data_IF_379994963727
#
_entry.id   IF_379994963727
#
_cell.length_a   1.000
_cell.length_b   1.000
_cell.length_c   1.000
_cell.angle_alpha   90.00
_cell.angle_beta   90.00
_cell.angle_gamma   90.00
#
_symmetry.space_group_name_H-M   'P 1'
#
loop_
_entity.id
_entity.type
_entity.pdbx_description
1 polymer ?
#
# COMPACT_ATOMS: atom_id res chain seq x y z
N UNK A 1 -22.23 -22.35 41.75
CA UNK A 1 -22.36 -22.16 40.47
C UNK A 1 -23.77 -21.75 40.18
N UNK A 2 -23.98 -22.76 39.90
CA UNK A 2 -26.28 -22.55 39.63
C UNK A 2 -26.74 -21.57 40.57
N UNK A 3 -26.72 -22.12 41.71
CA UNK A 3 -27.48 -20.96 42.83
C UNK A 3 -27.04 -19.54 42.71
N UNK A 4 -25.85 -19.36 42.22
CA UNK A 4 -25.06 -17.84 42.32
C UNK A 4 -25.69 -17.33 41.09
N UNK A 5 -25.51 -18.11 40.04
CA UNK A 5 -26.42 -17.45 38.86
C UNK A 5 -27.86 -17.00 38.54
N UNK A 6 -28.79 -17.92 39.63
CA UNK A 6 -29.63 -17.64 40.23
C UNK A 6 -30.07 -16.36 40.87
N UNK A 7 -29.48 -16.47 41.64
CA UNK A 7 -29.32 -15.24 42.73
C UNK A 7 -28.75 -13.73 42.30
N UNK A 8 -28.18 -13.92 40.77
CA UNK A 8 -28.41 -12.64 40.26
C UNK A 8 -29.28 -12.32 39.52
N UNK A 9 -30.08 -13.26 38.86
CA UNK A 9 -31.09 -13.18 38.24
C UNK A 9 -32.54 -12.77 39.06
N UNK A 10 -32.40 -13.04 40.21
CA UNK A 10 -33.48 -12.72 40.90
C UNK A 10 -33.70 -11.22 40.93
N UNK A 11 -34.79 -10.94 40.42
CA UNK A 11 -35.25 -9.02 40.55
C UNK A 11 -35.48 -8.90 42.18
N UNK A 12 -34.38 -8.84 42.48
CA UNK A 12 -34.64 -8.56 44.29
C UNK A 12 -33.95 -7.01 44.33
N UNK A 13 -34.55 -5.79 45.01
CA UNK A 13 -33.88 -4.65 45.56
C UNK A 13 -33.07 -4.82 46.57
N UNK A 14 -32.01 -4.55 46.51
CA UNK A 14 -31.05 -5.37 47.37
C UNK A 14 -30.32 -3.56 47.79
N UNK A 15 -30.19 -3.41 49.26
CA UNK A 15 -29.90 -2.01 49.67
C UNK A 15 -27.84 -2.66 49.75
N UNK A 16 -27.40 -1.38 48.72
CA UNK A 16 -26.11 -1.63 48.79
C UNK A 16 -24.99 -1.88 49.79
N UNK A 17 -25.53 -1.76 51.21
CA UNK A 17 -24.65 -2.36 52.33
C UNK A 17 -24.49 -3.08 52.07
N UNK A 18 -25.65 -4.28 52.16
CA UNK A 18 -25.74 -5.61 52.13
C UNK A 18 -24.38 -6.20 50.85
N UNK A 19 -24.91 -5.79 50.00
CA UNK A 19 -23.41 -6.45 48.94
C UNK A 19 -22.50 -6.37 49.67
N UNK A 20 -21.66 -5.23 49.93
CA UNK A 20 -20.11 -4.98 50.62
C UNK A 20 -20.04 -5.42 52.10
N UNK A 21 -20.83 -5.58 52.74
CA UNK A 21 -20.48 -7.01 53.68
C UNK A 21 -20.72 -7.98 53.77
N UNK A 22 -21.72 -8.58 53.22
CA UNK A 22 -21.83 -10.04 53.15
C UNK A 22 -21.50 -10.97 51.62
N UNK A 23 -21.62 -10.47 50.92
CA UNK A 23 -20.71 -10.78 49.95
C UNK A 23 -19.39 -10.62 49.60
N UNK A 24 -18.54 -11.76 49.67
CA UNK A 24 -16.91 -11.89 49.05
C UNK A 24 -16.25 -11.00 48.50
N UNK A 25 -17.10 -10.28 47.36
CA UNK A 25 -16.78 -10.18 45.90
C UNK A 25 -15.55 -8.94 45.69
N UNK A 26 -14.49 -9.65 45.28
CA UNK A 26 -13.28 -8.84 45.09
C UNK A 26 -13.56 -7.52 43.97
N UNK A 27 -14.06 -6.63 44.52
CA UNK A 27 -14.39 -5.68 43.36
C UNK A 27 -12.80 -5.47 42.49
N UNK A 28 -12.97 -5.24 40.91
CA UNK A 28 -11.86 -4.55 40.13
C UNK A 28 -11.93 -3.40 40.08
N UNK A 29 -12.81 -2.77 40.22
CA UNK A 29 -13.08 -1.36 40.36
C UNK A 29 -14.71 -0.39 41.07
N UNK A 30 -14.25 -0.63 42.29
CA UNK A 30 -15.58 -0.62 43.31
C UNK A 30 -15.89 0.87 43.48
N UNK A 31 -15.08 1.89 42.90
CA UNK A 31 -15.93 3.22 42.52
C UNK A 31 -16.38 3.41 41.44
N UNK A 32 -16.84 2.24 40.72
CA UNK A 32 -17.19 2.46 39.38
C UNK A 32 -16.30 2.90 37.97
N UNK A 33 -16.59 2.88 36.96
CA UNK A 33 -16.35 3.16 35.96
C UNK A 33 -15.51 4.25 35.27
N UNK A 34 -16.29 5.78 35.89
CA UNK A 34 -15.31 6.95 35.63
C UNK A 34 -14.50 7.23 36.80
N UNK A 35 -14.26 6.73 37.45
CA UNK A 35 -13.08 7.22 38.50
C UNK A 35 -11.55 6.28 37.73
N UNK A 36 -12.60 4.91 37.80
CA UNK A 36 -11.23 3.93 37.50
C UNK A 36 -10.78 4.04 35.77
N UNK A 37 -11.48 4.62 35.19
CA UNK A 37 -11.13 5.15 33.28
C UNK A 37 -9.53 4.33 33.06
N UNK A 38 -8.80 5.31 33.75
CA UNK A 38 -7.43 5.28 33.41
C UNK A 38 -7.21 3.67 33.48
N UNK A 39 -7.70 2.80 34.91
CA UNK A 39 -7.23 1.73 34.71
C UNK A 39 -7.71 0.93 33.85
N UNK A 40 -9.18 1.09 33.43
CA UNK A 40 -9.64 0.19 32.29
C UNK A 40 -8.98 0.53 31.02
N UNK A 41 -8.41 1.72 30.73
CA UNK A 41 -8.26 1.75 29.35
C UNK A 41 -6.50 1.32 29.26
N UNK A 42 -5.84 1.01 30.57
CA UNK A 42 -4.97 0.69 30.30
C UNK A 42 -4.95 -1.30 30.53
N UNK A 43 -6.04 -1.46 30.66
CA UNK A 43 -5.64 -3.25 30.95
C UNK A 43 -6.94 -3.01 29.05
N UNK A 44 -7.32 -2.40 28.93
CA UNK A 44 -7.79 -3.20 27.71
C UNK A 44 -6.90 -3.02 26.14
N UNK A 45 -6.00 -2.01 26.51
CA UNK A 45 -4.56 -2.01 25.72
C UNK A 45 -3.86 -2.67 26.30
N UNK A 46 -3.39 -3.35 27.32
CA UNK A 46 -2.67 -4.48 27.62
C UNK A 46 -3.88 -5.85 27.10
N UNK A 47 -4.81 -5.90 27.23
CA UNK A 47 -5.14 -7.24 26.55
C UNK A 47 -5.38 -7.48 24.99
N UNK A 48 -5.27 -6.68 24.74
CA UNK A 48 -5.46 -6.31 23.01
C UNK A 48 -4.39 -5.96 22.20
N UNK A 49 -3.26 -5.49 23.06
CA UNK A 49 -1.62 -5.20 22.56
C UNK A 49 -1.97 -4.41 21.65
N UNK A 50 -2.49 -3.21 22.44
CA UNK A 50 -2.87 -1.64 21.58
C UNK A 50 -1.67 -1.22 22.07
N UNK A 51 -0.13 -1.66 21.98
CA UNK A 51 0.58 -0.50 22.57
C UNK A 51 1.24 0.23 21.84
N UNK A 52 1.81 1.76 21.30
CA UNK A 52 1.96 2.15 20.54
C UNK A 52 3.28 2.09 20.13
N UNK A 53 3.69 1.59 19.34
CA UNK A 53 5.19 1.21 18.86
C UNK A 53 6.03 2.66 18.40
N UNK A 54 6.55 2.78 18.64
CA UNK A 54 7.69 3.72 19.06
C UNK A 54 9.25 3.69 18.72
N UNK A 55 9.54 4.06 17.77
CA UNK A 55 10.47 3.51 16.49
C UNK A 55 11.73 4.85 16.19
N UNK A 56 13.34 4.87 17.02
CA UNK A 56 13.92 5.93 16.62
C UNK A 56 14.95 5.29 15.21
N UNK A 57 15.20 6.45 14.17
CA UNK A 57 16.39 5.56 13.41
C UNK A 57 17.56 6.82 13.36
N UNK A 58 18.37 6.21 13.55
CA UNK A 58 19.74 6.83 13.70
C UNK A 58 20.55 6.24 12.40
N UNK A 59 21.51 7.09 12.46
CA UNK A 59 22.52 6.84 10.93
C UNK A 59 23.32 8.38 9.94
N UNK A 60 24.18 7.78 9.33
CA UNK A 60 24.83 8.62 8.65
C UNK A 60 23.85 9.39 7.23
N UNK A 61 24.11 10.96 7.23
CA UNK A 61 23.40 11.42 6.09
C UNK A 61 23.32 10.59 5.02
N UNK A 62 21.97 10.65 4.50
CA UNK A 62 21.93 9.99 2.83
C UNK A 62 22.05 8.27 3.10
N UNK A 63 22.16 7.82 4.23
CA UNK A 63 21.90 6.38 4.47
C UNK A 63 20.79 5.66 4.06
N UNK A 64 19.68 6.88 3.73
CA UNK A 64 18.01 6.47 2.74
C UNK A 64 17.16 6.39 4.41
N UNK A 65 17.28 6.94 5.28
CA UNK A 65 16.54 6.78 7.09
C UNK A 65 15.38 7.13 6.51
N UNK A 66 15.21 8.46 6.05
CA UNK A 66 13.46 9.05 5.65
C UNK A 66 12.91 7.80 4.59
N UNK A 67 13.81 7.22 3.78
CA UNK A 67 12.81 6.37 2.53
C UNK A 67 12.34 4.63 3.73
N UNK A 68 13.52 4.36 5.05
CA UNK A 68 12.94 3.42 5.97
C UNK A 68 11.76 3.97 6.39
N UNK A 69 12.02 5.03 7.05
CA UNK A 69 11.02 5.73 8.10
C UNK A 69 9.81 5.41 6.99
N UNK A 70 9.52 6.24 6.06
CA UNK A 70 8.27 6.79 5.51
C UNK A 70 7.84 4.91 4.98
N UNK A 71 8.32 3.82 4.55
CA UNK A 71 7.85 2.77 4.70
C UNK A 71 7.30 2.13 6.04
N UNK A 72 8.45 1.97 6.75
CA UNK A 72 7.76 2.01 8.06
C UNK A 72 6.11 2.10 8.61
N UNK A 73 6.32 3.73 8.40
CA UNK A 73 5.28 4.66 8.93
C UNK A 73 4.01 4.20 8.15
N UNK A 74 4.06 4.03 7.06
CA UNK A 74 3.05 3.26 6.41
C UNK A 74 2.15 1.91 6.38
N UNK A 75 3.60 1.07 6.27
CA UNK A 75 3.46 0.03 6.97
C UNK A 75 2.82 -0.55 8.36
N UNK A 76 3.36 0.26 9.46
CA UNK A 76 2.72 0.38 10.27
C UNK A 76 1.25 1.39 11.14
N UNK A 77 1.28 2.30 10.44
CA UNK A 77 0.30 3.38 10.54
C UNK A 77 1.03 4.54 11.59
N UNK A 78 1.89 4.68 11.42
CA UNK A 78 3.08 5.48 12.39
C UNK A 78 2.69 6.88 12.13
N UNK A 79 2.92 7.50 13.01
CA UNK A 79 3.10 8.93 12.27
C UNK A 79 4.86 9.01 11.94
N UNK A 80 5.41 9.58 11.27
CA UNK A 80 6.38 9.79 10.47
C UNK A 80 7.17 11.55 11.04
N UNK A 81 8.09 11.65 12.12
CA UNK A 81 8.43 12.83 12.63
C UNK A 81 9.59 12.91 12.17
N UNK A 82 9.52 14.19 10.93
CA UNK A 82 10.59 14.71 10.42
C UNK A 82 10.81 16.17 11.47
N UNK A 83 12.31 16.70 11.18
CA UNK A 83 11.95 18.11 11.41
C UNK A 83 10.94 18.85 11.18
N UNK A 84 10.98 18.98 9.97
CA UNK A 84 10.59 19.95 9.54
C UNK A 84 8.79 19.81 9.62
N UNK A 85 8.20 18.93 9.50
CA UNK A 85 6.89 18.26 9.64
C UNK A 85 6.26 18.62 10.85
N UNK A 86 7.28 18.22 12.18
CA UNK A 86 7.08 18.75 13.69
C UNK A 86 7.02 19.96 13.95
N UNK A 87 7.85 20.77 13.34
CA UNK A 87 7.66 22.27 13.52
C UNK A 87 6.71 23.27 12.60
N UNK A 88 6.30 22.31 11.57
CA UNK A 88 4.74 22.99 10.78
C UNK A 88 3.53 22.54 11.80
N UNK A 89 3.48 20.81 11.90
CA UNK A 89 2.30 20.81 12.44
C UNK A 89 2.16 21.31 13.83
N UNK A 90 3.49 20.99 14.66
CA UNK A 90 3.65 22.09 15.94
C UNK A 90 3.05 23.36 16.31
N UNK A 91 3.67 24.18 15.06
CA UNK A 91 3.17 25.65 15.26
C UNK A 91 2.03 25.62 14.81
N UNK A 92 1.55 24.93 14.09
CA UNK A 92 -0.75 24.94 13.91
C UNK A 92 -1.01 24.73 14.64
N UNK A 93 -0.45 23.20 15.57
CA UNK A 93 -1.80 23.10 16.25
C UNK A 93 -1.78 24.49 18.30
N UNK A 94 0.03 25.13 17.82
CA UNK A 94 -0.23 25.98 18.67
C UNK A 94 -0.64 27.43 18.26
N UNK A 95 -0.95 27.83 17.10
CA UNK A 95 -1.57 28.73 16.94
C UNK A 95 -3.67 28.67 16.90
N UNK A 96 -3.37 27.17 16.36
CA UNK A 96 -5.33 26.93 16.96
C UNK A 96 -5.83 27.00 18.27
N UNK A 97 -4.70 26.35 19.21
CA UNK A 97 -5.00 26.73 20.38
C UNK A 97 -5.37 28.22 20.96
N UNK A 98 -4.08 28.85 20.66
CA UNK A 98 -4.28 30.61 20.68
C UNK A 98 -5.34 31.51 20.14
N UNK A 99 -6.02 30.82 19.14
CA UNK A 99 -7.14 31.45 18.25
C UNK A 99 -8.46 30.68 18.99
N UNK A 100 -8.24 29.38 19.49
CA UNK A 100 -9.77 29.03 20.43
C UNK A 100 -9.92 30.17 21.63
N UNK A 101 -8.90 30.12 22.14
CA UNK A 101 -8.79 31.51 23.45
C UNK A 101 -9.53 32.28 22.86
N UNK A 102 -8.75 33.48 22.27
CA UNK A 102 -9.45 34.60 21.52
C UNK A 102 -10.77 34.72 21.04
N UNK A 103 -11.37 33.75 20.89
CA UNK A 103 -12.35 33.74 20.15
C UNK A 103 -13.66 33.40 21.21
N UNK A 104 -13.09 32.74 22.27
CA UNK A 104 -13.77 32.61 24.08
C UNK A 104 -14.10 33.56 24.33
N UNK A 105 -13.25 34.63 24.36
CA UNK A 105 -13.15 36.08 24.87
C UNK A 105 -14.22 37.11 24.54
N UNK A 106 -14.36 37.22 22.66
CA UNK A 106 -15.42 37.63 22.18
C UNK A 106 -16.95 37.42 22.18
N UNK A 107 -17.12 35.80 23.19
CA UNK A 107 -19.15 35.76 23.12
C UNK A 107 -19.19 35.83 24.93
N UNK A 108 -18.04 36.83 25.19
CA UNK A 108 -18.55 37.06 26.83
C UNK A 108 -19.82 38.00 27.24
N UNK A 109 -21.33 37.37 26.27
CA UNK A 109 -22.79 37.20 27.09
C UNK A 109 -23.23 36.06 26.69
N UNK A 110 -23.05 35.33 28.17
CA UNK A 110 -23.88 34.53 28.66
C UNK A 110 -23.08 33.35 29.16
N UNK A 111 -22.49 33.12 30.09
CA UNK A 111 -22.38 31.83 31.00
C UNK A 111 -21.33 32.17 32.05
N UNK A 112 -22.35 31.86 33.19
CA UNK A 112 -21.55 31.90 34.47
C UNK A 112 -21.27 30.70 34.72
N UNK A 113 -20.17 31.34 35.63
CA UNK A 113 -19.35 30.05 36.66
C UNK A 113 -19.15 28.53 36.30
N UNK A 114 -17.51 28.41 35.61
CA UNK A 114 -16.69 27.09 36.41
C UNK A 114 -15.81 27.07 35.91
N UNK A 115 -14.66 27.17 36.86
CA UNK A 115 -13.46 27.03 36.85
C UNK A 115 -12.14 27.29 35.25
N UNK A 116 -11.94 28.14 34.66
CA UNK A 116 -10.93 28.08 33.94
C UNK A 116 -9.94 27.34 34.89
N UNK A 117 -9.80 26.14 33.93
CA UNK A 117 -8.21 25.37 34.38
C UNK A 117 -6.87 25.61 34.64
N UNK A 118 -6.81 26.53 35.43
CA UNK A 118 -5.59 26.72 35.86
C UNK A 118 -4.54 26.98 34.93
N UNK A 119 -4.49 24.69 34.70
CA UNK A 119 -3.48 24.48 33.43
C UNK A 119 -3.22 24.43 32.40
N UNK A 120 -5.07 25.34 31.66
CA UNK A 120 -4.96 25.09 30.42
C UNK A 120 -4.59 26.99 30.26
N UNK A 121 -4.57 27.59 30.95
CA UNK A 121 -4.34 29.06 30.92
C UNK A 121 -2.65 28.83 30.70
N UNK A 122 -1.76 28.41 31.90
CA UNK A 122 -0.61 28.48 31.70
C UNK A 122 -0.49 27.57 30.41
N UNK A 123 -0.64 26.84 29.89
CA UNK A 123 0.02 25.88 28.26
C UNK A 123 -0.20 26.90 27.19
N UNK A 124 -1.50 27.74 27.45
CA UNK A 124 -1.78 29.06 26.63
C UNK A 124 -0.97 29.77 26.45
N UNK A 125 -0.17 30.54 27.61
CA UNK A 125 1.06 31.39 27.42
C UNK A 125 1.89 30.49 27.36
N UNK A 126 2.26 29.51 27.75
CA UNK A 126 3.70 28.45 27.19
C UNK A 126 3.78 28.28 25.59
N UNK A 127 2.58 28.29 25.23
CA UNK A 127 2.08 28.19 23.66
C UNK A 127 2.16 29.79 22.98
N UNK A 128 1.91 30.97 23.29
CA UNK A 128 2.30 31.98 22.63
C UNK A 128 3.78 32.38 23.16
N UNK A 129 4.61 31.71 24.30
CA UNK A 129 6.10 32.21 23.87
C UNK A 129 6.80 31.41 23.31
N UNK A 130 6.58 30.41 22.94
CA UNK A 130 7.10 28.91 22.28
C UNK A 130 6.62 30.00 20.57
N UNK A 131 5.83 30.04 20.45
CA UNK A 131 5.41 30.58 18.93
C UNK A 131 6.15 31.70 18.94
N UNK A 132 5.89 33.16 19.48
CA UNK A 132 6.92 34.28 19.39
C UNK A 132 8.41 34.10 19.15
N UNK A 133 9.03 32.94 19.95
CA UNK A 133 10.31 32.58 20.21
C UNK A 133 10.63 31.95 18.55
N UNK A 134 9.51 31.15 17.90
CA UNK A 134 9.62 30.74 16.75
C UNK A 134 9.70 31.46 15.65
N UNK A 135 8.84 32.64 15.99
CA UNK A 135 8.87 33.83 14.77
C UNK A 135 10.11 34.64 15.10
N UNK A 136 10.42 34.48 16.15
CA UNK A 136 12.13 36.09 16.24
C UNK A 136 13.16 34.65 15.40
N UNK A 137 13.59 33.67 15.87
CA UNK A 137 14.56 32.93 15.04
C UNK A 137 14.14 32.92 13.49
N UNK A 138 12.67 32.68 12.86
CA UNK A 138 12.64 32.94 11.76
C UNK A 138 12.74 34.43 10.84
N UNK A 139 12.79 35.64 11.70
CA UNK A 139 13.10 36.81 11.06
C UNK A 139 14.59 37.13 11.20
N UNK A 140 15.07 36.29 12.26
CA UNK A 140 16.74 37.03 12.06
C UNK A 140 17.81 36.14 11.16
N UNK A 141 16.70 35.02 10.86
CA UNK A 141 17.42 34.15 9.58
C UNK A 141 16.60 33.18 8.58
N UNK A 142 16.93 33.85 7.51
CA UNK A 142 16.24 32.76 6.35
C UNK A 142 16.93 31.56 6.42
N UNK A 143 17.87 31.28 7.22
CA UNK A 143 18.57 29.57 6.60
C UNK A 143 19.48 29.46 7.86
N UNK A 144 19.36 29.94 9.02
CA UNK A 144 19.45 29.23 10.15
C UNK A 144 18.71 28.18 10.70
N UNK A 145 19.67 26.95 11.83
CA UNK A 145 19.15 25.93 12.26
C UNK A 145 18.61 26.81 13.49
N UNK A 146 17.30 26.44 13.95
CA UNK A 146 16.79 26.48 15.10
C UNK A 146 18.00 26.17 16.32
N UNK A 147 17.38 26.62 17.22
CA UNK A 147 18.13 26.69 18.84
C UNK A 147 17.70 25.15 19.14
N UNK A 148 18.47 24.28 19.66
CA UNK A 148 18.63 23.24 20.06
C UNK A 148 17.67 22.52 21.09
N UNK A 149 17.17 23.97 21.57
CA UNK A 149 16.58 23.81 22.70
C UNK A 149 14.94 23.82 22.75
N UNK A 150 14.83 24.69 21.78
CA UNK A 150 13.63 25.40 21.08
C UNK A 150 12.83 23.85 20.08
N UNK A 151 13.85 23.26 19.14
CA UNK A 151 13.33 22.05 18.83
C UNK A 151 13.12 21.02 19.73
N UNK A 152 14.22 20.41 20.92
CA UNK A 152 13.43 19.86 21.80
C UNK A 152 12.10 20.01 22.59
N UNK A 153 11.83 21.32 22.92
CA UNK A 153 10.72 21.23 23.48
C UNK A 153 9.42 21.18 22.18
N UNK A 154 9.78 21.29 21.03
CA UNK A 154 8.75 21.09 20.12
C UNK A 154 8.34 19.54 19.65
N UNK A 155 9.75 18.84 19.57
CA UNK A 155 9.51 17.62 19.78
C UNK A 155 8.73 16.84 21.41
N UNK A 156 8.83 17.22 22.15
CA UNK A 156 8.31 17.03 23.64
C UNK A 156 6.67 17.62 23.38
N UNK A 157 5.99 18.45 23.02
CA UNK A 157 4.91 18.51 22.49
C UNK A 157 4.43 18.02 21.48
N UNK A 158 5.20 17.42 20.48
CA UNK A 158 4.39 16.64 19.62
C UNK A 158 4.17 14.91 20.03
N UNK A 159 5.48 14.59 20.49
CA UNK A 159 5.67 13.42 21.14
C UNK A 159 4.79 12.92 22.42
N UNK A 160 4.14 13.99 23.22
CA UNK A 160 2.79 13.64 23.90
C UNK A 160 1.52 14.37 23.60
N UNK A 161 1.31 14.73 22.71
CA UNK A 161 0.39 14.93 21.95
C UNK A 161 -0.61 13.29 21.88
N UNK A 162 -1.79 13.23 22.16
CA UNK A 162 -2.38 11.87 21.81
C UNK A 162 -2.39 11.25 20.46
N UNK A 163 -1.90 11.94 19.24
CA UNK A 163 -1.49 11.36 17.92
C UNK A 163 -0.88 10.63 18.44
N UNK A 164 0.87 10.79 18.75
CA UNK A 164 1.47 10.11 18.77
C UNK A 164 1.55 9.17 20.35
N UNK A 165 1.45 9.19 21.53
CA UNK A 165 0.95 8.60 22.37
C UNK A 165 -0.26 7.33 22.29
N UNK A 166 -0.74 7.39 21.08
CA UNK A 166 -1.95 6.17 20.90
C UNK A 166 -1.80 5.61 19.53
N UNK A 167 -1.14 5.82 18.52
CA UNK A 167 -0.67 5.43 17.48
C UNK A 167 0.65 5.17 17.73
N UNK A 168 1.22 5.74 18.44
CA UNK A 168 2.82 5.54 18.27
C UNK A 168 3.79 6.28 17.09
N UNK A 169 5.00 6.46 16.62
CA UNK A 169 5.56 7.39 15.85
C UNK A 169 7.11 6.54 15.81
N UNK A 170 7.52 6.84 14.51
CA UNK A 170 8.79 7.42 14.19
C UNK A 170 9.67 8.41 13.67
N UNK A 171 10.74 8.56 14.51
CA UNK A 171 11.60 9.23 14.69
C UNK A 171 12.68 9.71 13.53
N UNK A 172 12.83 10.44 12.81
CA UNK A 172 13.80 10.52 11.35
C UNK A 172 14.53 11.72 11.38
N UNK A 173 15.40 11.46 11.56
CA UNK A 173 16.69 12.24 11.84
C UNK A 173 17.06 13.43 13.12
N UNK A 174 16.15 12.89 14.26
CA UNK A 174 16.62 13.42 15.68
C UNK A 174 16.46 12.52 16.63
N UNK A 175 16.98 12.56 17.93
CA UNK A 175 18.07 12.84 18.08
C UNK A 175 19.81 13.17 17.15
N UNK A 176 20.19 14.05 17.16
CA UNK A 176 21.93 13.74 16.22
C UNK A 176 23.01 13.94 17.43
N UNK A 177 22.53 14.49 18.58
CA UNK A 177 23.71 14.30 19.84
C UNK A 177 23.54 13.44 20.74
N UNK A 178 24.50 13.61 21.90
CA UNK A 178 23.57 12.75 23.16
C UNK A 178 22.90 13.70 23.96
N UNK A 179 23.88 14.90 24.12
CA UNK A 179 23.11 15.95 24.70
C UNK A 179 21.42 15.90 24.42
N UNK A 180 21.04 15.94 22.80
CA UNK A 180 19.93 16.29 22.50
C UNK A 180 18.48 14.99 22.87
N UNK A 181 19.40 13.63 22.66
CA UNK A 181 18.70 12.60 23.54
C UNK A 181 17.96 12.59 24.61
N UNK A 182 19.84 13.40 25.85
CA UNK A 182 19.17 13.07 27.31
C UNK A 182 18.04 14.50 27.63
N UNK A 183 17.99 15.64 26.76
CA UNK A 183 17.43 16.43 26.64
C UNK A 183 15.94 15.94 26.08
N UNK A 184 15.54 15.62 25.32
CA UNK A 184 14.29 15.05 24.81
C UNK A 184 13.63 14.06 25.41
N UNK A 185 14.22 13.03 26.26
CA UNK A 185 13.83 11.94 26.79
C UNK A 185 14.29 11.93 28.13
N UNK A 186 15.72 12.49 28.43
CA UNK A 186 15.04 12.64 29.90
C UNK A 186 13.84 12.97 30.93
N UNK A 187 14.03 12.46 31.71
CA UNK A 187 12.76 12.83 32.71
C UNK A 187 13.63 14.41 33.54
N UNK A 188 12.07 15.13 33.44
CA UNK A 188 12.31 16.40 34.18
C UNK A 188 12.16 16.44 35.55
N UNK A 189 12.01 15.40 36.31
CA UNK A 189 11.89 15.27 37.48
C UNK A 189 13.14 15.73 38.52
N UNK A 190 13.44 16.52 39.10
CA UNK A 190 13.99 16.49 40.51
C UNK A 190 14.40 15.58 41.42
N UNK A 191 14.85 14.26 41.38
CA UNK A 191 15.54 13.46 41.88
C UNK A 191 16.71 14.03 41.84
N UNK A 192 16.95 14.73 43.09
CA UNK A 192 18.18 15.14 43.32
C UNK A 192 18.23 14.01 44.10
N UNK A 193 18.64 12.66 44.32
CA UNK A 193 19.25 11.69 45.57
C UNK A 193 21.11 11.41 45.08
N UNK A 194 21.52 11.57 45.89
CA UNK A 194 23.18 11.41 46.10
C UNK A 194 23.01 9.69 46.29
N UNK A 195 24.01 9.63 46.17
CA UNK A 195 24.22 7.90 46.23
C UNK A 195 23.82 7.07 44.89
N UNK A 196 24.50 7.19 43.78
CA UNK A 196 25.22 5.32 43.38
C UNK A 196 25.88 5.86 41.97
N UNK A 197 27.20 4.92 41.84
CA UNK A 197 27.29 5.04 40.26
C UNK A 197 26.54 4.10 38.73
N UNK A 198 25.48 2.96 39.58
CA UNK A 198 24.46 1.99 38.73
C UNK A 198 23.43 2.69 38.45
N UNK A 199 22.85 4.01 38.72
CA UNK A 199 21.36 4.01 38.42
C UNK A 199 20.93 4.35 36.94
N UNK A 200 20.58 4.00 36.37
CA UNK A 200 20.09 4.35 34.88
C UNK A 200 19.54 6.08 35.42
N UNK A 201 19.86 6.64 34.34
CA UNK A 201 19.29 7.99 34.13
C UNK A 201 17.84 7.77 34.08
N UNK A 202 17.39 9.15 34.54
CA UNK A 202 15.72 9.03 34.83
C UNK A 202 14.86 9.34 33.23
N UNK A 203 14.36 8.84 32.71
CA UNK A 203 13.73 8.70 31.80
C UNK A 203 11.99 8.77 31.66
N UNK A 204 11.58 10.06 30.56
CA UNK A 204 10.46 9.26 30.38
C UNK A 204 9.98 8.28 30.02
N UNK A 205 9.23 7.39 29.77
CA UNK A 205 8.61 6.19 29.63
C UNK A 205 7.64 6.56 28.42
N UNK A 206 7.03 7.56 28.63
CA UNK A 206 5.84 8.16 28.04
C UNK A 206 6.16 7.93 26.37
N UNK A 207 7.50 8.63 26.26
CA UNK A 207 7.90 9.19 25.31
C UNK A 207 8.98 8.05 24.41
N UNK A 208 9.76 7.91 25.68
CA UNK A 208 11.11 6.54 25.11
C UNK A 208 10.82 5.94 24.05
N UNK A 209 11.36 5.91 22.90
CA UNK A 209 11.14 4.50 21.86
C UNK A 209 11.89 3.35 22.57
N UNK A 210 10.58 2.56 21.79
CA UNK A 210 11.07 0.96 21.98
C UNK A 210 12.20 -0.09 21.01
N UNK A 211 12.22 0.93 20.07
CA UNK A 211 12.93 0.16 18.89
C UNK A 211 14.26 0.96 18.51
N UNK A 212 15.34 0.97 18.88
CA UNK A 212 16.37 2.28 18.06
C UNK A 212 17.17 1.16 17.09
N UNK A 213 17.07 2.03 15.87
CA UNK A 213 18.17 1.18 14.88
C UNK A 213 19.14 2.46 14.41
N UNK A 214 20.03 1.98 14.55
CA UNK A 214 21.70 2.21 13.99
C UNK A 214 21.24 1.89 12.46
N UNK A 215 21.76 2.31 11.70
CA UNK A 215 21.39 2.67 9.91
C UNK A 215 23.41 2.41 9.97
N UNK A 216 24.04 1.56 9.64
CA UNK A 216 25.66 1.64 9.52
C UNK A 216 26.14 2.09 8.18
N UNK A 217 26.80 2.48 7.67
CA UNK A 217 27.17 2.73 6.12
C UNK A 217 28.60 3.16 5.56
N UNK A 218 28.95 2.40 5.10
CA UNK A 218 30.34 3.11 4.69
C UNK A 218 30.42 4.64 3.71
N UNK A 219 31.68 5.28 4.07
CA UNK A 219 31.62 6.58 3.52
C UNK A 219 31.63 6.41 2.14
N UNK A 220 32.38 5.37 1.23
CA UNK A 220 32.28 5.31 -0.02
C UNK A 220 30.91 4.60 -0.51
N UNK A 221 30.48 4.15 -0.09
CA UNK A 221 28.58 3.80 -0.50
C UNK A 221 27.85 4.70 -0.35
N UNK A 222 28.01 6.12 0.58
CA UNK A 222 27.22 7.35 0.47
C UNK A 222 27.64 8.21 0.01
N UNK A 223 28.68 7.91 -0.43
CA UNK A 223 29.47 9.18 -2.02
C UNK A 223 28.43 8.35 -2.98
N UNK A 224 28.91 7.77 -3.52
CA UNK A 224 28.37 7.09 -4.71
C UNK A 224 26.61 6.75 -4.72
N UNK A 225 26.12 6.47 -3.42
CA UNK A 225 24.42 6.71 -3.62
C UNK A 225 24.70 8.28 -4.03
N UNK A 226 25.02 9.62 -3.70
CA UNK A 226 24.67 11.11 -3.60
C UNK A 226 24.98 11.17 -4.82
N UNK A 227 26.43 10.61 -5.80
CA UNK A 227 26.45 11.18 -6.96
C UNK A 227 25.42 10.23 -8.11
N UNK A 228 24.76 9.11 -7.90
CA UNK A 228 23.74 8.60 -8.42
C UNK A 228 22.11 9.14 -8.58
N UNK A 229 22.29 9.90 -7.41
CA UNK A 229 20.82 10.42 -7.05
C UNK A 229 20.32 11.40 -7.78
N UNK A 230 19.14 11.46 -8.37
CA UNK A 230 18.23 12.25 -9.56
C UNK A 230 18.63 13.82 -9.11
N UNK A 231 18.89 14.90 -9.96
CA UNK A 231 18.88 15.85 -9.70
C UNK A 231 17.30 16.83 -9.27
N UNK A 232 16.22 16.24 -10.05
CA UNK A 232 14.97 16.02 -9.33
C UNK A 232 14.76 16.24 -7.96
N UNK A 233 15.58 15.04 -7.17
CA UNK A 233 15.63 14.87 -5.89
C UNK A 233 16.35 15.89 -4.59
N UNK A 234 17.24 16.02 -5.77
CA UNK A 234 18.50 17.28 -5.30
C UNK A 234 17.84 18.37 -5.24
N UNK A 235 17.01 18.89 -5.62
CA UNK A 235 16.20 20.24 -6.25
C UNK A 235 15.39 20.53 -4.74
N UNK A 236 15.63 21.45 -4.06
CA UNK A 236 15.14 21.40 -2.58
C UNK A 236 15.18 20.90 -1.56
N UNK A 237 16.54 20.36 -1.59
CA UNK A 237 16.96 19.06 -0.61
C UNK A 237 18.34 19.82 -0.03
N UNK A 238 18.84 19.70 0.60
CA UNK A 238 20.18 20.08 1.62
C UNK A 238 20.96 18.89 1.10
N UNK A 239 20.99 18.59 0.05
CA UNK A 239 21.93 17.04 -0.58
C UNK A 239 22.76 18.02 -1.80
N UNK A 240 23.10 18.38 -1.68
CA UNK A 240 24.31 19.21 -2.70
C UNK A 240 25.54 18.52 -1.89
N UNK A 241 26.22 18.14 -2.73
CA UNK A 241 27.80 17.66 -2.56
C UNK A 241 28.58 18.15 -1.62
N UNK A 242 28.63 19.70 -1.56
CA UNK A 242 28.97 20.06 -0.13
C UNK A 242 28.70 20.44 1.05
N UNK A 243 27.25 20.34 1.62
CA UNK A 243 26.60 20.29 2.70
C UNK A 243 26.27 18.44 2.77
N UNK A 244 26.38 17.62 2.18
CA UNK A 244 26.50 16.48 2.48
C UNK A 244 27.79 15.98 3.05
N UNK A 245 28.89 16.35 2.39
CA UNK A 245 30.83 16.41 2.75
C UNK A 245 30.64 16.56 4.24
N UNK A 246 29.83 17.99 4.47
CA UNK A 246 29.93 18.77 5.62
C UNK A 246 29.19 18.14 7.17
N UNK A 247 28.17 17.72 6.92
CA UNK A 247 27.12 16.63 7.31
C UNK A 247 27.95 15.42 7.72
N UNK A 248 28.42 14.64 6.81
CA UNK A 248 29.05 13.46 7.07
C UNK A 248 30.53 13.37 7.92
N UNK A 249 30.92 14.87 7.44
CA UNK A 249 32.28 14.76 8.76
C UNK A 249 31.67 15.53 10.34
N UNK A 250 30.66 15.98 10.00
CA UNK A 250 30.15 16.60 11.60
C UNK A 250 29.74 14.98 12.05
N UNK A 251 29.28 14.00 12.05
CA UNK A 251 28.64 12.66 11.92
C UNK A 251 30.18 12.28 12.12
N UNK A 252 31.20 12.02 11.44
CA UNK A 252 32.35 11.08 11.65
C UNK A 252 33.08 11.73 12.60
N UNK A 253 33.56 12.57 12.94
CA UNK A 253 34.01 13.63 14.18
C UNK A 253 32.97 13.36 15.54
N UNK A 254 31.30 12.97 15.44
CA UNK A 254 31.02 12.46 16.48
C UNK A 254 31.93 10.86 16.77
N UNK A 255 32.57 10.88 18.26
CA UNK A 255 32.98 9.98 18.35
C UNK A 255 31.79 8.67 18.66
N UNK A 256 32.15 7.62 19.13
CA UNK A 256 31.05 6.46 19.40
C UNK A 256 31.06 7.13 21.14
N UNK A 257 31.29 7.80 21.44
CA UNK A 257 31.02 8.42 22.98
C UNK A 257 30.05 9.57 23.00
N UNK A 258 29.93 10.17 21.95
CA UNK A 258 29.31 11.45 21.80
C UNK A 258 27.78 11.02 20.60
N UNK A 259 27.79 9.52 20.00
CA UNK A 259 26.72 9.49 19.44
C UNK A 259 25.61 9.14 20.40
N UNK A 260 24.52 9.31 19.59
CA UNK A 260 22.93 9.52 20.56
C UNK A 260 22.54 8.13 20.76
N UNK A 261 23.55 7.20 20.10
CA UNK A 261 23.27 5.43 20.45
C UNK A 261 23.56 5.17 22.11
N UNK A 262 24.27 6.18 22.46
CA UNK A 262 24.78 5.87 23.65
C UNK A 262 23.90 5.44 24.83
N UNK A 263 23.12 6.79 25.12
CA UNK A 263 22.39 7.67 25.34
C UNK A 263 20.89 6.09 25.77
N UNK A 264 20.07 5.37 24.84
CA UNK A 264 19.81 4.22 24.54
C UNK A 264 20.55 3.23 25.26
N UNK A 265 21.95 2.59 25.09
CA UNK A 265 22.57 2.12 25.89
C UNK A 265 22.67 1.76 27.47
N UNK A 266 23.02 3.19 28.07
CA UNK A 266 22.64 3.63 29.58
C UNK A 266 21.02 3.05 29.90
N UNK A 267 20.29 3.38 29.07
CA UNK A 267 18.76 2.75 29.43
C UNK A 267 18.15 1.89 28.88
N UNK A 268 19.46 0.44 28.89
CA UNK A 268 18.97 -0.95 28.54
C UNK A 268 18.23 -0.82 27.50
N UNK A 269 18.15 0.08 26.18
CA UNK A 269 17.52 -0.16 25.05
C UNK A 269 18.45 0.21 24.04
N UNK A 270 19.65 -0.69 23.79
CA UNK A 270 20.66 -1.01 22.61
C UNK A 270 20.07 -0.76 21.61
N UNK A 271 20.42 0.23 20.87
CA UNK A 271 20.35 0.55 19.11
C UNK A 271 20.82 -0.52 18.54
N UNK A 272 19.85 -1.31 17.75
CA UNK A 272 20.32 -2.39 16.58
C UNK A 272 20.95 -1.88 15.57
N UNK A 273 22.43 -2.02 15.26
CA UNK A 273 23.28 -1.32 13.99
C UNK A 273 23.09 -2.53 12.97
N UNK A 274 22.15 -1.98 12.07
CA UNK A 274 21.96 -2.36 10.45
C UNK A 274 22.78 -2.37 9.02
N UNK A 275 23.85 -2.38 8.84
CA UNK A 275 25.10 -2.54 7.92
C UNK A 275 23.96 -2.47 6.34
N UNK A 276 23.87 -1.23 5.67
CA UNK A 276 23.05 -0.49 4.42
C UNK A 276 23.79 -1.63 3.64
N UNK A 277 25.41 -1.54 3.63
CA UNK A 277 26.36 -1.87 2.46
C UNK A 277 26.36 -2.87 1.32
N UNK A 278 25.51 -3.74 2.59
CA UNK A 278 25.03 -5.30 1.65
C UNK A 278 23.62 -5.29 0.70
N UNK A 279 22.97 -3.97 1.33
CA UNK A 279 21.37 -4.28 0.94
C UNK A 279 21.54 -3.82 -0.74
N UNK A 280 21.10 -4.76 -1.74
CA UNK A 280 20.83 -4.32 -3.25
C UNK A 280 19.72 -4.03 -3.33
N UNK A 281 19.08 -4.39 -2.85
CA UNK A 281 17.57 -4.55 -3.05
C UNK A 281 16.81 -2.90 -3.20
N UNK A 282 15.96 -2.64 -3.77
CA UNK A 282 14.76 -1.12 -4.60
C UNK A 282 14.48 -0.79 -3.05
N UNK A 283 14.80 0.26 -2.73
CA UNK A 283 14.21 1.07 -1.68
C UNK A 283 14.65 0.41 -0.51
N UNK A 284 15.41 -0.15 0.28
CA UNK A 284 16.12 -0.70 1.14
C UNK A 284 14.49 -1.98 1.58
N UNK A 285 14.18 -2.79 0.84
CA UNK A 285 12.90 -3.53 1.50
C UNK A 285 13.21 -4.53 2.08
N UNK A 286 14.92 -5.43 2.29
CA UNK A 286 15.27 -6.24 2.58
C UNK A 286 15.98 -5.88 4.21
N UNK A 287 16.25 -4.78 4.69
CA UNK A 287 16.18 -3.39 5.85
C UNK A 287 14.87 -3.91 6.57
N UNK A 288 13.78 -3.24 5.59
CA UNK A 288 12.72 -2.66 5.93
C UNK A 288 12.10 -4.43 6.81
N UNK A 289 12.34 -5.82 5.70
CA UNK A 289 11.89 -6.70 6.30
C UNK A 289 12.15 -7.44 7.60
N UNK A 290 13.60 -7.25 7.78
CA UNK A 290 14.13 -7.56 8.90
C UNK A 290 13.89 -6.34 10.04
N UNK A 291 13.71 -5.39 10.03
CA UNK A 291 13.28 -4.69 11.33
C UNK A 291 11.84 -4.74 11.32
N UNK A 292 10.73 -5.21 10.45
CA UNK A 292 9.62 -5.48 10.67
C UNK A 292 9.70 -7.02 11.28
N UNK A 293 10.16 -8.08 11.03
CA UNK A 293 10.80 -9.11 11.43
C UNK A 293 11.02 -9.18 13.44
N UNK A 294 11.50 -7.86 13.33
CA UNK A 294 12.09 -7.55 14.79
C UNK A 294 11.27 -6.41 15.55
N UNK A 295 10.35 -5.77 14.91
CA UNK A 295 8.97 -4.74 15.70
C UNK A 295 8.11 -5.54 15.86
N UNK A 296 8.19 -6.66 14.66
CA UNK A 296 6.67 -7.93 14.79
C UNK A 296 5.19 -7.15 14.09
N UNK A 297 4.27 -7.54 14.25
CA UNK A 297 3.12 -7.27 13.82
C UNK A 297 2.59 -6.01 14.65
N UNK A 298 2.11 -5.11 13.43
CA UNK A 298 1.06 -3.59 14.26
C UNK A 298 0.48 -3.90 15.30
N UNK A 299 0.65 -2.89 16.17
CA UNK A 299 -0.23 -3.29 17.47
C UNK A 299 -1.64 -2.09 17.39
N UNK A 300 -1.95 -2.27 16.03
CA UNK A 300 -2.61 -0.77 15.89
C UNK A 300 -4.37 -1.53 15.75
N UNK A 301 -5.48 -0.77 15.52
CA UNK A 301 -6.76 -1.19 15.83
C UNK A 301 -7.17 -1.89 14.31
N UNK A 302 -6.14 -2.49 13.67
CA UNK A 302 -6.66 -2.92 12.50
C UNK A 302 -6.64 -2.26 11.21
N UNK A 303 -7.33 -2.20 9.89
CA UNK A 303 -7.91 -1.69 9.11
C UNK A 303 -9.67 -1.19 9.27
N UNK A 304 -9.93 0.15 9.19
CA UNK A 304 -11.29 0.82 9.57
C UNK A 304 -12.17 0.03 8.45
N UNK A 305 -13.40 0.16 9.12
CA UNK A 305 -14.56 -0.69 8.32
C UNK A 305 -14.58 -0.31 6.63
N UNK A 306 -14.36 0.98 6.53
CA UNK A 306 -14.41 1.92 5.69
C UNK A 306 -13.21 2.00 4.77
N UNK A 307 -12.08 1.56 4.98
CA UNK A 307 -10.82 1.05 4.74
C UNK A 307 -10.61 0.14 4.28
N UNK A 308 -11.48 -1.37 4.81
CA UNK A 308 -11.93 -2.78 4.52
C UNK A 308 -12.79 -2.94 3.06
N UNK A 309 -13.59 -1.91 3.17
CA UNK A 309 -14.69 -1.27 2.01
C UNK A 309 -13.51 -1.02 1.06
N UNK A 310 -13.23 0.06 0.95
CA UNK A 310 -12.20 1.03 -0.06
C UNK A 310 -10.68 -0.02 -0.49
N UNK A 311 -10.87 -0.87 0.49
CA UNK A 311 -9.30 -1.72 -0.44
C UNK A 311 -10.21 -3.22 -1.36
N UNK A 312 -11.28 -3.66 -0.68
CA UNK A 312 -12.21 -4.23 -1.15
C UNK A 312 -13.09 -3.91 -3.02
N UNK A 313 -13.25 -2.84 -2.85
CA UNK A 313 -13.48 -2.40 -3.69
C UNK A 313 -12.54 -1.38 -4.71
N UNK A 314 -11.26 -1.24 -4.59
CA UNK A 314 -9.99 -1.31 -5.29
C UNK A 314 -9.90 -2.67 -6.40
N UNK A 315 -9.70 -3.60 -5.31
CA UNK A 315 -9.62 -5.09 -5.67
C UNK A 315 -10.34 -5.87 -7.07
N UNK A 316 -12.12 -5.12 -6.46
CA UNK A 316 -12.89 -5.64 -7.63
C UNK A 316 -12.48 -4.95 -8.74
N UNK A 317 -12.07 -3.46 -8.52
CA UNK A 317 -11.98 -3.04 -9.88
C UNK A 317 -10.67 -3.41 -10.64
N UNK A 318 -9.34 -3.61 -10.01
CA UNK A 318 -8.53 -4.41 -10.59
C UNK A 318 -8.98 -5.79 -11.02
N UNK A 319 -9.87 -6.86 -10.45
CA UNK A 319 -10.39 -7.93 -11.48
C UNK A 319 -11.04 -7.62 -12.57
N UNK A 320 -12.02 -7.17 -12.38
CA UNK A 320 -13.09 -6.36 -13.38
C UNK A 320 -12.08 -6.13 -14.79
N UNK A 321 -11.08 -5.15 -14.93
CA UNK A 321 -9.93 -4.52 -15.24
C UNK A 321 -9.43 -5.65 -15.88
N UNK A 322 -8.81 -6.75 -15.22
CA UNK A 322 -8.06 -7.61 -15.87
C UNK A 322 -9.10 -8.61 -16.42
N UNK A 323 -10.14 -8.96 -16.08
CA UNK A 323 -11.61 -10.03 -16.70
C UNK A 323 -11.34 -9.37 -18.36
N UNK A 324 -11.82 -8.18 -18.69
CA UNK A 324 -12.19 -7.40 -19.65
C UNK A 324 -11.28 -7.33 -20.68
N UNK A 325 -9.55 -6.80 -19.94
CA UNK A 325 -8.41 -7.20 -21.13
C UNK A 325 -8.12 -8.68 -21.80
N UNK A 326 -8.40 -9.30 -20.74
CA UNK A 326 -8.52 -10.84 -20.90
C UNK A 326 -9.94 -11.27 -22.34
N UNK A 327 -10.96 -10.87 -22.15
CA UNK A 327 -12.19 -10.83 -22.78
C UNK A 327 -11.48 -9.53 -24.15
N UNK A 328 -11.11 -8.94 -24.45
CA UNK A 328 -10.40 -8.45 -25.62
C UNK A 328 -9.68 -8.74 -26.06
N UNK A 329 -8.76 -9.59 -25.44
CA UNK A 329 -7.78 -10.46 -26.13
C UNK A 329 -7.97 -11.48 -26.70
N UNK A 330 -9.08 -12.39 -25.83
CA UNK A 330 -10.09 -13.64 -26.69
C UNK A 330 -10.84 -13.17 -27.91
N UNK A 331 -11.53 -11.89 -27.60
CA UNK A 331 -11.96 -11.64 -28.86
C UNK A 331 -11.41 -11.46 -30.07
N UNK A 332 -9.92 -10.96 -29.76
CA UNK A 332 -9.27 -10.38 -31.15
C UNK A 332 -8.73 -12.04 -31.58
N UNK A 333 -8.14 -12.58 -30.78
CA UNK A 333 -7.70 -14.23 -31.01
C UNK A 333 -8.74 -14.97 -32.02
N UNK A 334 -10.22 -14.77 -31.51
CA UNK A 334 -11.25 -15.32 -32.16
C UNK A 334 -11.56 -14.81 -33.42
N UNK A 335 -11.65 -13.61 -33.45
CA UNK A 335 -11.27 -12.62 -34.52
C UNK A 335 -10.90 -13.37 -35.76
N UNK A 336 -9.70 -13.05 -35.54
CA UNK A 336 -8.20 -13.55 -35.98
C UNK A 336 -8.00 -15.14 -36.97
N UNK A 337 -8.81 -15.61 -35.89
CA UNK A 337 -8.99 -17.28 -36.03
C UNK A 337 -10.35 -17.37 -37.14
N UNK A 338 -11.22 -16.96 -37.12
CA UNK A 338 -12.11 -16.47 -37.73
C UNK A 338 -12.04 -16.12 -39.68
N UNK A 339 -11.06 -15.04 -39.10
CA UNK A 339 -10.77 -14.52 -40.77
C UNK A 339 -9.95 -15.18 -41.47
N UNK A 340 -8.95 -16.34 -40.54
CA UNK A 340 -7.92 -16.95 -40.94
C UNK A 340 -8.72 -18.40 -41.79
N UNK A 341 -9.99 -19.07 -41.04
CA UNK A 341 -10.87 -19.95 -41.62
C UNK A 341 -11.27 -19.90 -42.39
N UNK A 342 -12.29 -18.36 -42.35
CA UNK A 342 -12.44 -17.77 -43.76
C UNK A 342 -11.48 -17.79 -44.77
N UNK A 343 -10.59 -17.24 -44.87
CA UNK A 343 -9.17 -17.57 -45.72
C UNK A 343 -9.52 -18.59 -46.54
N UNK A 344 -9.22 -19.46 -45.59
CA UNK A 344 -8.98 -21.21 -45.92
C UNK A 344 -9.85 -21.90 -46.68
N UNK A 345 -11.58 -21.14 -46.17
CA UNK A 345 -12.14 -22.00 -46.75
C UNK A 345 -12.40 -21.25 -48.10
N UNK A 346 -12.25 -19.86 -48.43
CA UNK A 346 -11.73 -19.56 -49.93
C UNK A 346 -11.26 -20.35 -50.88
N UNK A 347 -9.63 -20.20 -50.00
CA UNK A 347 -9.03 -20.74 -50.83
C UNK A 347 -8.96 -22.35 -51.88
N UNK A 348 -9.80 -22.91 -50.65
CA UNK A 348 -9.97 -23.99 -50.72
C UNK A 348 -11.42 -24.49 -51.66
N UNK A 349 -12.38 -23.72 -51.86
CA UNK A 349 -13.35 -23.40 -52.50
C UNK A 349 -13.02 -22.84 -54.13
N UNK A 350 -12.10 -22.39 -53.99
CA UNK A 350 -11.34 -22.01 -55.40
C UNK A 350 -10.77 -23.30 -56.26
N UNK A 351 -10.06 -23.82 -55.49
CA UNK A 351 -8.97 -25.19 -55.74
C UNK A 351 -10.12 -25.90 -56.30
N UNK A 352 -10.99 -26.42 -54.94
CA UNK A 352 -12.04 -27.26 -55.52
C UNK A 352 -12.65 -27.57 -56.94
N UNK A 353 -12.96 -25.88 -57.41
CA UNK A 353 -13.55 -25.54 -58.35
C UNK A 353 -13.38 -25.52 -59.83
N UNK A 354 -11.67 -25.35 -59.34
CA UNK A 354 -10.59 -25.47 -60.54
C UNK A 354 -10.77 -27.02 -60.75
N UNK A 355 -10.35 -28.09 -59.90
CA UNK A 355 -10.11 -29.23 -59.88
C UNK A 355 -11.44 -30.02 -60.83
N UNK A 356 -12.87 -29.40 -60.50
CA UNK A 356 -13.61 -29.98 -61.04
C UNK A 356 -13.98 -29.42 -62.57
N UNK A 357 -13.58 -28.18 -62.91
CA UNK A 357 -12.85 -27.44 -64.12
C UNK A 357 -12.31 -28.52 -65.03
N UNK A 358 -11.07 -28.82 -64.08
CA UNK A 358 -10.22 -29.73 -64.80
C UNK A 358 -10.73 -31.21 -65.37
N UNK A 359 -11.19 -32.05 -64.43
CA UNK A 359 -11.86 -32.98 -64.25
C UNK A 359 -13.59 -32.85 -65.58
N UNK A 360 -13.83 -32.06 -65.38
CA UNK A 360 -15.11 -32.38 -66.48
C UNK A 360 -14.28 -31.89 -68.18
N UNK A 361 -13.27 -31.04 -68.17
CA UNK A 361 -12.41 -30.87 -69.64
C UNK A 361 -11.89 -32.21 -69.44
N UNK A 362 -11.43 -32.70 -69.22
CA UNK A 362 -10.79 -34.20 -68.90
C UNK A 362 -11.51 -35.08 -69.58
N UNK A 363 -13.14 -34.79 -69.01
CA UNK A 363 -14.04 -36.27 -69.23
C UNK A 363 -14.30 -35.83 -70.52
N UNK A 364 -14.88 -34.66 -70.72
CA UNK A 364 -15.67 -34.53 -72.51
C UNK A 364 -14.58 -34.49 -73.22
N UNK A 365 -13.12 -34.28 -73.41
CA UNK A 365 -12.02 -34.97 -74.09
C UNK A 365 -12.01 -36.63 -74.33
N UNK A 366 -11.72 -36.87 -73.16
CA UNK A 366 -12.24 -38.46 -73.04
C UNK A 366 -13.78 -39.08 -74.15
N UNK A 367 -14.99 -38.27 -73.83
CA UNK A 367 -15.74 -38.62 -74.43
C UNK A 367 -16.12 -38.02 -75.98
N UNK A 368 -14.47 -37.32 -76.51
CA UNK A 368 -14.81 -36.86 -78.03
C UNK A 368 -14.70 -37.91 -78.99
N UNK A 369 -13.56 -39.03 -79.18
CA UNK A 369 -13.68 -40.07 -79.98
C UNK A 369 -14.85 -41.23 -80.04
N UNK A 370 -15.77 -40.99 -78.85
CA UNK A 370 -17.03 -41.97 -79.17
C UNK A 370 -17.80 -41.00 -79.39
N UNK A 371 -18.11 -39.87 -78.94
CA UNK A 371 -19.17 -38.52 -80.15
C UNK A 371 -18.86 -38.59 -81.22
N UNK A 372 -17.60 -38.16 -81.51
CA UNK A 372 -17.13 -38.16 -82.97
C UNK A 372 -17.61 -40.01 -83.63
N UNK A 373 -17.33 -40.76 -83.41
CA UNK A 373 -17.71 -42.27 -84.22
C UNK A 373 -18.86 -42.35 -83.91
N UNK A 374 -20.05 -42.01 -83.05
CA UNK A 374 -21.84 -42.16 -82.83
C UNK A 374 -21.87 -41.09 -83.91
N UNK A 375 -21.42 -39.53 -83.78
CA UNK A 375 -21.78 -38.62 -84.97
C UNK A 375 -21.76 -39.25 -86.67
N UNK A 376 -20.19 -39.78 -86.25
CA UNK A 376 -20.38 -40.06 -88.10
C UNK A 376 -21.06 -41.47 -88.23
N UNK A 377 -21.10 -42.49 -87.49
CA UNK A 377 -21.74 -43.45 -88.29
C UNK A 377 -23.02 -43.77 -87.39
N UNK A 378 -23.33 -43.79 -86.24
CA UNK A 378 -24.76 -44.37 -85.51
C UNK A 378 -26.19 -43.23 -85.94
N UNK A 379 -25.36 -41.59 -86.06
CA UNK A 379 -26.36 -40.14 -85.83
C UNK A 379 -27.25 -40.63 -86.87
N UNK A 380 -26.50 -40.46 -88.70
CA UNK A 380 -27.04 -40.40 -89.76
C UNK A 380 -28.27 -41.51 -90.13
N UNK A 381 -28.09 -42.76 -89.46
CA UNK A 381 -29.13 -43.56 -89.57
C UNK A 381 -30.17 -44.02 -89.11
N UNK A 382 -29.70 -43.45 -87.18
CA UNK A 382 -30.64 -43.02 -86.14
C UNK A 382 -31.66 -42.19 -86.65
N UNK A 383 -31.01 -40.98 -86.91
CA UNK A 383 -31.58 -39.72 -87.57
C UNK A 383 -32.88 -40.10 -88.62
N UNK A 384 -32.42 -40.13 -89.69
CA UNK A 384 -33.57 -40.83 -90.63
C UNK A 384 -34.39 -42.04 -90.38
N UNK A 385 -33.94 -43.32 -89.94
CA UNK A 385 -35.19 -44.08 -88.60
C UNK A 385 -35.91 -42.62 -87.88
N UNK A 386 -35.65 -42.06 -87.07
CA UNK A 386 -36.43 -41.02 -86.23
C UNK A 386 -37.38 -40.04 -87.39
N UNK A 387 -36.66 -39.44 -88.19
CA UNK A 387 -37.49 -38.67 -89.13
C UNK A 387 -39.01 -39.65 -89.55
N UNK A 388 -38.30 -40.95 -90.31
CA UNK A 388 -39.53 -42.26 -91.14
C UNK A 388 -40.62 -42.12 -89.70
N UNK A 389 -40.19 -42.72 -88.33
CA UNK A 389 -40.81 -43.15 -87.39
C UNK A 389 -41.93 -42.10 -86.83
N UNK A 390 -41.02 -40.62 -86.97
CA UNK A 390 -42.34 -39.27 -86.96
C UNK A 390 -43.33 -39.65 -88.25
N UNK A 391 -43.25 -39.76 -89.67
CA UNK A 391 -44.13 -39.89 -91.01
C UNK A 391 -44.61 -41.01 -90.34
N UNK A 392 -44.68 -42.47 -89.71
CA UNK A 392 -45.46 -43.64 -90.51
C UNK A 392 -46.27 -43.45 -89.00
N UNK A 393 -46.15 -42.91 -87.42
CA UNK A 393 -46.46 -43.22 -86.56
C UNK A 393 -47.19 -44.22 -86.01
N UNK A 394 -45.79 -45.29 -86.21
CA UNK A 394 -45.88 -46.47 -85.33
C UNK A 394 -46.81 -47.03 -84.28
N UNK A 395 -47.44 -47.50 -83.89
CA UNK A 395 -47.98 -48.18 -82.45
C UNK A 395 -47.16 -48.14 -81.41
N UNK A 396 -45.77 -48.61 -82.00
CA UNK A 396 -44.48 -49.04 -80.98
C UNK A 396 -43.25 -48.10 -81.75
N UNK A 397 -43.17 -46.88 -81.40
CA UNK A 397 -41.92 -46.26 -82.36
C UNK A 397 -40.75 -46.40 -81.66
N UNK A 398 -40.35 -47.19 -80.27
CA UNK A 398 -39.29 -47.82 -80.00
C UNK A 398 -38.88 -49.55 -81.43
N UNK A 399 -39.30 -50.04 -81.42
CA UNK A 399 -39.79 -50.83 -82.00
C UNK A 399 -39.42 -51.38 -83.16
N UNK A 400 -39.94 -50.28 -83.98
CA UNK A 400 -39.95 -49.52 -85.14
C UNK A 400 -38.58 -48.65 -85.74
N UNK A 401 -37.88 -47.95 -84.71
CA UNK A 401 -37.01 -47.77 -85.17
C UNK A 401 -35.73 -48.73 -84.40
N UNK A 402 -35.94 -49.66 -83.62
CA UNK A 402 -34.95 -50.82 -83.79
C UNK A 402 -35.08 -51.97 -84.93
N UNK A 403 -36.10 -52.16 -85.47
CA UNK A 403 -35.75 -53.30 -86.82
C UNK A 403 -35.38 -52.25 -87.79
N UNK A 404 -35.33 -50.87 -87.94
CA UNK A 404 -34.83 -50.02 -88.69
C UNK A 404 -33.78 -49.87 -88.44
N UNK A 405 -33.13 -49.75 -88.01
CA UNK A 405 -31.34 -49.84 -87.19
C UNK A 405 -31.14 -51.16 -88.12
N UNK A 406 -31.73 -52.27 -87.15
CA UNK A 406 -31.31 -53.38 -87.72
C UNK A 406 -30.61 -53.66 -89.10
N UNK A 407 -32.30 -53.48 -90.09
CA UNK A 407 -32.10 -53.33 -91.59
C UNK A 407 -31.13 -52.31 -92.17
N UNK A 408 -30.63 -51.47 -91.28
CA UNK A 408 -29.86 -50.42 -92.50
C UNK A 408 -28.34 -50.44 -91.69
N UNK A 409 -27.96 -51.71 -91.04
CA UNK A 409 -26.55 -51.48 -89.90
C UNK A 409 -25.51 -52.08 -91.29
N UNK A 410 -24.68 -51.01 -91.30
CA UNK A 410 -23.25 -51.00 -92.05
C UNK A 410 -22.23 -52.18 -92.22
N UNK A 411 -22.61 -53.33 -91.01
CA UNK A 411 -21.75 -54.28 -91.24
C UNK A 411 -22.40 -55.50 -91.39
N UNK A 412 -23.47 -55.60 -91.65
CA UNK A 412 -24.40 -56.93 -92.30
C UNK A 412 -24.53 -57.26 -93.62
#
# INVERSE_FOLDING_TARGET
MQADYDMLLANMQFEPIFIREQMNIKWHCENGITENIQKIIDEYRIQRKLTPIKICILGPPASGKTTIAKQLAQEYKLHHLQIKDVIEDTKNELEQLVKRDGESEQNEEEADDQDVDETLAERIEEARSILEKLEEVRRDSKDARLDDDILTQLFKIKLMSPSCQNQGYILDGYPKTLDQAQSLFGASGEEEEEDAEDKKPPVNERIIPEHVIILDASNEFLRQRIMHLPEKVVAGTHNTELEFKRRLKIYNELGDDSHPGKFFEDVDRPGETIKIDDDRSINHRNIVEKIMERVKEPHNYGPTPEEQEHTKRKELNEKEKREREEREERERDEQEAANDRMKKQKDWTAKLEQIKREEFEMLDAQSTPLRNYLMAHVMPTLTKALIECCQVRPEDPVDFVAEYLFKNNPQV
#
